data_IF_275059450430
#
_entry.id   IF_275059450430
#
_cell.length_a   1.000
_cell.length_b   1.000
_cell.length_c   1.000
_cell.angle_alpha   90.00
_cell.angle_beta   90.00
_cell.angle_gamma   90.00
#
_symmetry.space_group_name_H-M   'P 1'
#
loop_
_entity.id
_entity.type
_entity.pdbx_description
1 polymer ?
#
# COMPACT_ATOMS: atom_id res chain seq x y z
N UNK A 1 2.99 -6.96 -12.44
CA UNK A 1 1.79 -7.22 -11.38
C UNK A 1 1.51 -5.85 -10.83
N UNK A 2 -0.16 -5.24 -10.64
CA UNK A 2 0.29 -4.25 -10.18
C UNK A 2 -0.53 -4.36 -8.67
N UNK A 3 -0.41 -3.56 -8.09
CA UNK A 3 -1.00 -3.76 -6.86
C UNK A 3 -1.69 -2.57 -6.09
N UNK A 4 -3.00 -2.34 -5.31
CA UNK A 4 -3.72 -0.95 -5.25
C UNK A 4 -3.51 -1.18 -3.53
N UNK A 5 -2.97 -0.10 -2.93
CA UNK A 5 -2.65 0.06 -1.59
C UNK A 5 -3.75 0.96 -1.16
N UNK A 6 -4.10 1.33 0.30
CA UNK A 6 -5.25 2.44 0.80
C UNK A 6 -4.46 2.26 1.69
N UNK A 7 -3.77 3.29 2.30
CA UNK A 7 -3.33 3.90 3.99
C UNK A 7 -3.75 4.48 4.25
N UNK A 8 -3.66 4.35 5.53
CA UNK A 8 -3.97 5.62 6.73
C UNK A 8 -2.66 5.88 7.48
N UNK A 9 -2.23 7.32 6.99
CA UNK A 9 -1.02 8.01 6.99
C UNK A 9 -1.13 8.55 8.49
N UNK A 10 -2.06 8.90 9.04
CA UNK A 10 -1.96 9.73 10.08
C UNK A 10 -2.01 8.30 11.31
N UNK A 11 -2.53 6.68 11.02
CA UNK A 11 -2.15 5.81 11.88
C UNK A 11 -1.50 5.17 11.54
N UNK A 12 -0.24 5.42 10.43
CA UNK A 12 0.77 4.25 10.17
C UNK A 12 0.42 3.24 9.36
N UNK A 13 -1.05 2.54 8.90
CA UNK A 13 -1.51 1.75 8.87
C UNK A 13 -2.16 1.13 7.64
N UNK A 14 -2.02 0.18 7.01
CA UNK A 14 -2.23 -0.79 5.83
C UNK A 14 -3.74 -0.66 5.85
N UNK A 15 -5.05 -0.44 5.55
CA UNK A 15 -6.12 -0.51 5.35
C UNK A 15 -6.44 -1.43 3.92
N UNK A 16 -5.96 -1.01 2.67
CA UNK A 16 -6.44 -2.42 1.96
C UNK A 16 -5.24 -2.65 1.08
N UNK A 17 -5.35 -4.20 0.52
CA UNK A 17 -4.27 -4.38 -0.33
C UNK A 17 -4.41 -5.71 -1.49
N UNK A 18 -4.57 -4.98 -2.25
CA UNK A 18 -4.63 -6.10 -3.61
C UNK A 18 -4.21 -6.05 -4.73
N UNK A 19 -4.35 -7.02 -4.99
CA UNK A 19 -3.26 -7.66 -6.38
C UNK A 19 -3.69 -7.75 -7.85
N UNK A 20 -3.42 -7.41 -8.71
CA UNK A 20 -4.26 -7.54 -10.50
C UNK A 20 -2.50 -7.90 -11.07
N UNK A 21 -3.11 -8.47 -11.87
CA UNK A 21 -2.00 -8.72 -13.41
C UNK A 21 -1.88 -7.97 -14.34
N UNK A 22 -1.20 -7.48 -15.01
CA UNK A 22 -0.49 -6.70 -15.92
C UNK A 22 -1.63 -6.17 -17.14
N UNK A 23 -2.65 -7.82 -17.31
CA UNK A 23 -3.77 -7.25 -17.86
C UNK A 23 -5.01 -6.74 -17.40
N UNK A 24 -4.70 -6.35 -15.99
CA UNK A 24 -5.75 -6.10 -15.21
C UNK A 24 -6.00 -4.68 -15.23
N UNK A 25 -4.57 -4.39 -15.87
CA UNK A 25 -4.58 -2.54 -15.17
C UNK A 25 -5.43 -1.66 -15.24
N UNK A 26 -6.59 -1.95 -16.47
CA UNK A 26 -7.80 -0.62 -16.61
C UNK A 26 -8.58 -1.23 -15.27
N UNK A 27 -9.18 -1.89 -14.46
CA UNK A 27 -9.88 -2.41 -13.62
C UNK A 27 -9.20 -1.63 -12.44
N UNK A 28 -7.69 -2.19 -12.26
CA UNK A 28 -7.01 -1.45 -11.26
C UNK A 28 -6.66 -0.15 -10.75
N UNK A 29 -7.21 0.93 -11.99
CA UNK A 29 -7.43 2.33 -12.19
C UNK A 29 -8.83 2.41 -11.65
N UNK A 30 -9.90 1.61 -12.25
CA UNK A 30 -10.96 1.73 -12.08
C UNK A 30 -11.47 1.83 -10.46
N UNK A 31 -10.89 0.18 -9.89
CA UNK A 31 -10.87 0.30 -8.47
C UNK A 31 -10.26 1.23 -7.66
N UNK A 32 -8.96 2.16 -8.22
CA UNK A 32 -8.42 3.01 -7.67
C UNK A 32 -9.41 3.84 -7.20
N UNK A 33 -10.04 4.45 -8.30
CA UNK A 33 -11.03 5.70 -8.72
C UNK A 33 -11.96 5.73 -7.74
N UNK A 34 -13.19 4.62 -7.62
CA UNK A 34 -13.98 3.82 -7.00
C UNK A 34 -13.86 4.15 -5.60
N UNK A 35 -12.50 4.07 -5.50
CA UNK A 35 -12.25 4.09 -3.73
C UNK A 35 -12.10 5.16 -2.88
N UNK A 36 -10.98 6.30 -4.08
CA UNK A 36 -10.70 7.47 -3.82
C UNK A 36 -12.01 8.16 -3.62
N UNK A 37 -13.39 8.10 -4.59
CA UNK A 37 -14.51 8.57 -4.21
C UNK A 37 -15.32 8.12 -3.11
N UNK A 38 -15.48 6.70 -2.90
CA UNK A 38 -16.20 6.73 -1.37
C UNK A 38 -15.18 7.34 -0.30
N UNK A 39 -14.02 7.24 -0.04
CA UNK A 39 -13.68 8.11 1.13
C UNK A 39 -13.39 9.35 0.81
N UNK A 40 -13.53 10.15 -0.24
CA UNK A 40 -13.90 11.81 -0.62
C UNK A 40 -15.50 11.89 0.07
N UNK A 41 -16.31 11.15 -0.39
CA UNK A 41 -17.49 11.34 0.01
C UNK A 41 -17.71 10.73 1.55
N UNK A 42 -17.03 9.72 2.43
CA UNK A 42 -16.79 9.72 3.65
C UNK A 42 -15.99 10.85 4.55
N UNK A 43 -15.42 11.92 3.91
CA UNK A 43 -14.31 12.85 4.26
C UNK A 43 -13.40 11.72 5.06
N UNK A 44 -12.68 11.07 4.40
CA UNK A 44 -11.44 10.08 5.00
C UNK A 44 -10.56 10.18 4.26
N UNK A 45 -9.28 10.73 4.67
CA UNK A 45 -8.16 11.23 4.03
C UNK A 45 -7.31 9.84 4.19
N UNK A 46 -6.84 9.23 3.35
CA UNK A 46 -6.63 7.88 3.14
C UNK A 46 -5.51 8.27 1.54
N UNK A 47 -4.26 7.53 1.70
CA UNK A 47 -3.58 7.90 0.28
C UNK A 47 -4.09 6.40 -0.63
N UNK A 48 -4.17 6.41 -1.61
CA UNK A 48 -4.15 5.29 -2.31
C UNK A 48 -3.61 5.34 -3.53
N UNK A 49 -2.84 4.34 -3.43
CA UNK A 49 -2.05 4.51 -4.72
C UNK A 49 -2.02 2.63 -5.92
N UNK A 50 -1.66 3.16 -6.93
CA UNK A 50 -1.31 1.53 -7.52
C UNK A 50 0.05 1.78 -7.78
N UNK A 51 0.95 0.59 -7.19
CA UNK A 51 2.34 0.23 -7.69
C UNK A 51 2.20 -0.79 -8.43
N UNK A 52 3.93 -1.00 -9.58
CA UNK A 52 3.87 -2.20 -9.90
C UNK A 52 5.41 -2.93 -9.34
N UNK A 53 5.47 -4.31 -9.38
CA UNK A 53 6.64 -4.84 -9.19
C UNK A 53 6.27 -6.35 -9.77
N UNK A 54 7.60 -6.86 -9.99
CA UNK A 54 7.33 -7.99 -10.35
C UNK A 54 6.72 -9.40 -9.34
N UNK A 55 6.64 -8.88 -8.21
CA UNK A 55 6.32 -10.00 -7.46
C UNK A 55 5.79 -9.19 -5.91
N UNK A 56 5.28 -9.48 -4.92
CA UNK A 56 4.76 -8.53 -3.61
C UNK A 56 5.59 -8.93 -2.79
N UNK A 57 6.66 -9.87 -2.84
CA UNK A 57 8.03 -9.94 -2.37
C UNK A 57 8.77 -8.61 -2.62
N UNK A 58 8.78 -8.49 -3.55
CA UNK A 58 10.00 -7.19 -4.77
C UNK A 58 8.82 -5.98 -4.05
N UNK A 59 7.79 -5.99 -4.45
CA UNK A 59 6.75 -4.79 -3.66
C UNK A 59 7.24 -4.18 -2.21
N UNK A 60 7.15 -5.54 -1.43
CA UNK A 60 7.59 -5.01 0.11
C UNK A 60 9.04 -4.83 0.90
N UNK A 61 9.93 -5.75 -0.52
CA UNK A 61 11.60 -4.93 -0.05
C UNK A 61 11.79 -3.68 -0.59
N UNK A 62 11.06 -3.18 -1.26
CA UNK A 62 11.25 -1.43 -2.58
C UNK A 62 10.24 -0.22 -1.84
N UNK A 63 9.07 -0.88 -1.10
CA UNK A 63 8.31 0.08 -0.70
C UNK A 63 7.17 -0.17 0.61
N UNK A 64 8.43 -0.80 1.45
CA UNK A 64 8.48 -1.36 3.29
C UNK A 64 7.35 -0.02 4.05
N UNK A 65 7.47 1.49 3.69
CA UNK A 65 6.48 2.44 4.02
C UNK A 65 5.13 1.61 4.30
N UNK A 66 4.43 0.70 3.60
CA UNK A 66 3.29 0.70 3.63
C UNK A 66 2.95 -0.57 4.38
N UNK A 67 3.92 -1.71 4.93
CA UNK A 67 3.68 -2.72 5.18
C UNK A 67 4.59 -3.17 6.46
N UNK A 68 5.52 -1.98 6.97
CA UNK A 68 6.17 -2.07 8.43
C UNK A 68 5.04 -1.47 9.20
N UNK A 69 5.25 -1.48 10.18
CA UNK A 69 4.79 -0.85 11.58
C UNK A 69 5.84 -0.31 12.12
N UNK A 70 5.79 1.50 12.65
CA UNK A 70 6.94 2.02 13.39
C UNK A 70 8.06 0.83 14.21
N UNK A 71 6.89 0.17 14.53
CA UNK A 71 7.70 -1.15 15.65
C UNK A 71 8.62 -2.09 15.19
N UNK A 72 8.17 -2.07 13.73
CA UNK A 72 8.80 -3.26 13.21
C UNK A 72 10.32 -3.09 12.62
N UNK A 73 9.91 -1.47 12.11
CA UNK A 73 11.23 -0.40 11.47
C UNK A 73 12.17 -0.28 13.08
N UNK A 74 11.81 0.28 14.11
CA UNK A 74 12.30 0.49 15.06
C UNK A 74 13.22 -1.08 15.92
N UNK A 75 12.65 -2.41 14.91
CA UNK A 75 12.88 -3.63 15.85
C UNK A 75 13.99 -4.13 15.01
N UNK A 76 14.00 -4.01 13.89
CA UNK A 76 15.34 -4.02 12.54
C UNK A 76 16.08 -3.28 12.73
N UNK A 77 16.13 -2.08 13.08
CA UNK A 77 16.87 -1.08 13.25
C UNK A 77 17.88 -1.32 14.73
N UNK A 78 17.27 -2.05 15.18
CA UNK A 78 18.13 -2.49 16.90
C UNK A 78 18.94 -3.72 16.42
N UNK A 79 18.33 -4.86 15.73
CA UNK A 79 18.55 -6.27 15.33
C UNK A 79 20.00 -5.68 14.56
N UNK A 80 19.88 -4.93 13.54
CA UNK A 80 21.71 -4.54 12.73
C UNK A 80 22.46 -4.03 13.35
N UNK A 81 22.35 -3.43 15.04
CA UNK A 81 23.16 -2.97 15.50
C UNK A 81 23.96 -3.80 17.00
N UNK A 82 24.36 -5.06 16.81
CA UNK A 82 23.97 -6.14 17.89
C UNK A 82 25.06 -6.90 17.07
#
# INVERSE_FOLDING_TARGET
MIFLIEYNRPEGRLVTFERFTDSERLKAQNVRLDLELDLNRRGVAHEVVLLEAASEDGLHRTHRRYFEDLRQILESAIADHK
#
